data_IF_267841102589
#
_entry.id   IF_267841102589
#
_cell.length_a   1.000
_cell.length_b   1.000
_cell.length_c   1.000
_cell.angle_alpha   90.00
_cell.angle_beta   90.00
_cell.angle_gamma   90.00
#
_symmetry.space_group_name_H-M   'P 1'
#
loop_
_entity.id
_entity.type
_entity.pdbx_description
1 polymer ?
#
# COMPACT_ATOMS: atom_id res chain seq x y z
N UNK A 1 41.82 -30.83 42.77
CA UNK A 1 40.79 -32.09 42.87
C UNK A 1 40.03 -32.22 43.62
N UNK A 2 38.56 -32.39 43.75
CA UNK A 2 37.91 -32.60 45.19
C UNK A 2 36.33 -33.08 45.15
N UNK A 3 36.22 -33.91 45.48
CA UNK A 3 34.89 -34.43 45.98
C UNK A 3 33.46 -34.38 45.43
N UNK A 4 32.80 -35.42 44.80
CA UNK A 4 31.22 -35.62 45.19
C UNK A 4 30.58 -35.79 46.49
N UNK A 5 29.50 -35.03 46.25
CA UNK A 5 28.77 -35.39 47.71
C UNK A 5 27.33 -35.33 46.96
N UNK A 6 26.85 -36.64 46.65
CA UNK A 6 24.97 -36.94 46.78
C UNK A 6 24.14 -36.54 47.98
N UNK A 7 23.24 -35.85 47.67
CA UNK A 7 22.09 -35.36 48.35
C UNK A 7 21.04 -36.49 47.66
N UNK A 8 20.30 -37.53 48.04
CA UNK A 8 18.97 -37.87 47.39
C UNK A 8 17.80 -37.11 48.35
N UNK A 9 16.53 -37.29 47.78
CA UNK A 9 15.22 -37.17 48.55
C UNK A 9 14.21 -38.32 47.53
N UNK A 10 13.66 -38.68 49.25
CA UNK A 10 12.61 -39.87 48.60
C UNK A 10 11.25 -40.04 47.68
N UNK A 11 11.26 -40.77 46.70
CA UNK A 11 9.79 -41.42 46.51
C UNK A 11 8.92 -41.13 47.60
N UNK A 12 7.48 -40.55 46.61
CA UNK A 12 5.80 -41.26 47.07
C UNK A 12 4.60 -40.82 46.02
N UNK A 13 4.64 -41.34 45.13
CA UNK A 13 3.34 -41.97 44.66
C UNK A 13 1.94 -41.17 44.65
N UNK A 14 1.34 -40.98 43.71
CA UNK A 14 0.29 -41.33 43.60
C UNK A 14 -0.74 -41.12 42.15
N UNK A 15 -1.06 -42.38 41.82
CA UNK A 15 -1.62 -42.52 40.15
C UNK A 15 -3.03 -41.51 40.78
N UNK A 16 -3.39 -40.66 39.65
CA UNK A 16 -4.52 -40.42 39.29
C UNK A 16 -5.86 -40.16 37.91
N UNK A 17 -5.93 -41.09 37.84
CA UNK A 17 -6.34 -41.33 36.72
C UNK A 17 -7.60 -40.02 35.93
N UNK A 18 -7.50 -39.04 35.15
CA UNK A 18 -9.25 -38.28 34.77
C UNK A 18 -9.08 -37.48 33.81
N UNK A 19 -9.44 -38.74 33.04
CA UNK A 19 -10.00 -38.05 31.40
C UNK A 19 -10.80 -36.99 31.86
N UNK A 20 -10.13 -35.67 31.67
CA UNK A 20 -10.72 -34.13 31.54
C UNK A 20 -10.99 -34.06 29.70
N UNK A 21 -12.44 -33.81 29.53
CA UNK A 21 -12.24 -33.86 28.05
C UNK A 21 -12.15 -32.36 27.68
N UNK A 22 -11.57 -32.49 26.57
CA UNK A 22 -10.55 -31.49 25.84
C UNK A 22 -11.97 -30.58 25.06
N UNK A 23 -12.68 -29.67 25.21
CA UNK A 23 -13.33 -28.78 24.64
C UNK A 23 -12.85 -28.33 23.69
N UNK A 24 -12.19 -28.16 22.10
CA UNK A 24 -11.27 -27.18 21.76
C UNK A 24 -12.99 -25.84 21.36
N UNK A 25 -12.32 -24.78 22.32
CA UNK A 25 -12.86 -24.20 21.78
C UNK A 25 -12.24 -23.25 20.54
N UNK A 26 -12.81 -23.21 19.40
CA UNK A 26 -12.59 -22.66 18.19
C UNK A 26 -11.92 -21.40 18.28
N UNK A 27 -10.76 -21.22 18.37
CA UNK A 27 -9.91 -19.86 18.07
C UNK A 27 -10.89 -19.95 15.92
N UNK A 28 -11.45 -19.36 16.08
CA UNK A 28 -11.46 -18.65 14.52
C UNK A 28 -10.37 -17.97 14.21
N UNK A 29 -9.53 -18.25 13.88
CA UNK A 29 -8.52 -17.95 12.95
C UNK A 29 -8.95 -16.87 12.01
N UNK A 30 -9.76 -15.37 12.16
CA UNK A 30 -10.20 -15.31 10.45
C UNK A 30 -8.73 -14.67 10.01
N UNK A 31 -8.41 -15.33 9.11
CA UNK A 31 -7.14 -15.07 8.14
C UNK A 31 -7.79 -13.93 7.27
N UNK A 32 -7.35 -12.78 7.47
CA UNK A 32 -7.35 -11.67 6.47
C UNK A 32 -6.49 -11.80 5.23
N UNK A 33 -7.20 -13.36 4.66
CA UNK A 33 -6.66 -13.41 3.22
C UNK A 33 -6.36 -11.89 2.60
N UNK A 34 -5.40 -10.97 2.25
CA UNK A 34 -5.31 -10.34 1.51
C UNK A 34 -5.37 -11.13 -0.13
N UNK A 35 -6.61 -10.90 -0.60
CA UNK A 35 -6.06 -11.03 -2.16
C UNK A 35 -4.99 -10.75 -2.86
N UNK A 36 -3.90 -11.99 -3.00
CA UNK A 36 -3.09 -11.73 -3.94
C UNK A 36 -3.60 -10.37 -5.36
N UNK A 37 -2.09 -10.16 -5.17
CA UNK A 37 -2.52 -8.61 -6.35
C UNK A 37 -2.76 -9.48 -7.66
N UNK A 38 -3.93 -9.24 -8.48
CA UNK A 38 -3.99 -9.58 -9.59
C UNK A 38 -3.76 -8.88 -10.68
N UNK A 39 -3.29 -7.30 -10.74
CA UNK A 39 -2.61 -6.48 -11.47
C UNK A 39 -1.24 -6.19 -11.02
N UNK A 40 0.05 -5.69 -11.25
CA UNK A 40 0.86 -5.57 -10.71
C UNK A 40 1.74 -4.41 -11.98
N UNK A 41 2.29 -3.67 -11.77
CA UNK A 41 3.29 -2.92 -12.63
C UNK A 41 4.33 -1.43 -12.20
N UNK A 42 4.41 -0.62 -12.86
CA UNK A 42 5.29 1.11 -12.45
C UNK A 42 4.37 2.16 -13.00
N UNK A 43 4.45 3.18 -12.13
CA UNK A 43 3.96 4.27 -12.79
C UNK A 43 5.54 4.75 -12.91
N UNK A 44 5.93 5.27 -14.13
CA UNK A 44 6.72 6.77 -14.13
C UNK A 44 6.65 7.89 -14.28
N UNK A 45 6.91 8.83 -13.74
CA UNK A 45 6.33 10.33 -13.11
C UNK A 45 7.65 10.78 -13.95
N UNK A 46 7.25 12.25 -14.56
CA UNK A 46 8.02 13.59 -14.85
C UNK A 46 7.81 14.82 -13.91
N UNK A 47 7.61 15.13 -13.27
CA UNK A 47 7.17 16.40 -12.43
C UNK A 47 7.10 17.67 -13.30
N UNK A 48 5.41 18.24 -13.62
CA UNK A 48 5.83 19.23 -14.72
C UNK A 48 6.00 20.52 -13.75
N UNK A 49 5.43 20.61 -12.67
CA UNK A 49 4.91 21.96 -11.66
C UNK A 49 4.82 20.98 -10.26
N UNK A 50 5.59 22.35 -9.33
CA UNK A 50 5.27 21.75 -7.47
C UNK A 50 5.33 23.49 -7.20
N UNK A 51 4.55 23.52 -6.93
CA UNK A 51 4.11 25.32 -6.46
C UNK A 51 3.83 24.66 -4.70
N UNK A 52 4.81 25.24 -3.89
CA UNK A 52 4.92 25.51 -2.84
C UNK A 52 4.55 26.41 -1.72
N UNK A 53 2.86 26.33 -1.07
CA UNK A 53 3.07 27.57 -0.20
C UNK A 53 2.99 27.56 1.31
N UNK A 54 4.06 28.27 2.08
CA UNK A 54 3.91 27.92 3.48
C UNK A 54 2.62 28.08 3.94
N UNK A 55 1.72 27.33 5.12
CA UNK A 55 0.78 28.17 5.61
C UNK A 55 1.04 28.37 7.11
N UNK A 56 2.37 28.63 7.46
CA UNK A 56 2.76 28.81 9.09
C UNK A 56 2.61 28.01 9.44
N UNK A 57 3.70 28.40 11.15
CA UNK A 57 3.65 26.97 12.14
C UNK A 57 4.42 25.94 11.75
N UNK A 58 4.97 25.72 10.31
CA UNK A 58 5.89 24.57 9.98
C UNK A 58 5.29 23.67 9.30
N UNK A 59 3.59 24.22 8.80
CA UNK A 59 2.83 23.63 8.24
C UNK A 59 3.39 23.93 6.63
N UNK A 60 3.39 23.40 5.61
CA UNK A 60 3.50 23.48 4.12
C UNK A 60 2.26 22.88 3.58
N UNK A 61 2.33 23.13 2.56
CA UNK A 61 1.43 22.70 1.59
C UNK A 61 1.84 22.72 -0.09
N UNK A 62 2.03 21.24 -0.76
CA UNK A 62 2.81 21.37 -2.29
C UNK A 62 1.74 20.84 -2.97
N UNK A 63 1.65 21.84 -3.63
CA UNK A 63 0.50 21.55 -5.13
C UNK A 63 1.53 20.81 -6.09
N UNK A 64 1.21 19.52 -7.21
CA UNK A 64 2.00 19.31 -7.88
C UNK A 64 1.00 18.78 -8.67
N UNK A 65 1.68 18.35 -10.17
CA UNK A 65 1.63 17.91 -11.44
C UNK A 65 2.62 17.19 -12.14
N UNK A 66 1.96 15.60 -12.56
CA UNK A 66 3.24 14.93 -13.13
C UNK A 66 2.44 14.66 -14.00
N UNK A 67 3.46 14.40 -15.29
CA UNK A 67 2.69 13.66 -16.76
C UNK A 67 3.21 11.93 -16.38
N UNK A 68 2.36 11.08 -15.93
CA UNK A 68 2.06 9.38 -15.70
C UNK A 68 2.27 8.87 -16.90
N UNK A 69 2.74 7.62 -16.92
CA UNK A 69 3.18 6.49 -17.70
C UNK A 69 3.07 5.43 -17.22
N UNK A 70 2.57 4.46 -17.11
CA UNK A 70 2.09 3.39 -16.15
C UNK A 70 2.73 1.72 -17.38
N UNK A 71 3.43 1.02 -16.91
CA UNK A 71 4.10 0.09 -17.33
C UNK A 71 3.64 -1.23 -17.02
N UNK A 72 3.21 -2.74 -17.31
CA UNK A 72 2.65 -3.51 -16.67
C UNK A 72 2.94 -4.85 -17.87
N UNK A 73 2.86 -5.92 -17.20
CA UNK A 73 3.63 -6.69 -18.55
C UNK A 73 2.28 -7.94 -19.00
N UNK A 74 1.29 -7.84 -17.53
CA UNK A 74 -0.49 -8.97 -17.27
C UNK A 74 -1.54 -8.02 -16.95
N UNK A 75 -1.72 -6.34 -17.50
CA UNK A 75 -2.49 -5.62 -17.22
C UNK A 75 -3.29 -4.65 -18.31
N UNK A 76 -4.33 -4.12 -18.62
CA UNK A 76 -4.76 -3.48 -19.22
C UNK A 76 -4.26 -2.28 -18.91
N UNK A 77 -3.41 -1.62 -17.96
CA UNK A 77 -3.13 -0.90 -18.08
C UNK A 77 -1.33 -0.33 -18.23
N UNK A 78 -1.01 -1.07 -19.18
CA UNK A 78 0.14 -1.12 -19.73
C UNK A 78 -0.45 0.16 -20.97
N UNK A 79 1.29 0.81 -20.79
CA UNK A 79 1.30 1.43 -21.79
C UNK A 79 0.07 2.67 -21.79
N UNK A 80 -0.28 2.78 -20.47
CA UNK A 80 -1.91 4.43 -20.39
C UNK A 80 -0.99 4.81 -19.67
N UNK A 81 -1.17 6.39 -20.19
CA UNK A 81 -0.58 7.52 -19.82
C UNK A 81 -1.01 8.60 -20.15
N UNK A 82 -0.96 9.74 -19.08
CA UNK A 82 -1.83 11.16 -18.95
C UNK A 82 -1.24 11.69 -17.61
N UNK A 83 -1.69 12.67 -16.56
CA UNK A 83 -1.54 13.68 -16.18
C UNK A 83 -1.51 12.95 -14.44
N UNK A 84 -1.41 13.37 -13.39
CA UNK A 84 -1.91 13.21 -12.33
C UNK A 84 -1.84 15.03 -11.46
N UNK A 85 -2.47 15.04 -10.62
CA UNK A 85 -2.57 16.18 -10.10
C UNK A 85 -2.66 16.07 -8.25
N UNK A 86 -1.80 16.32 -7.97
CA UNK A 86 -1.69 15.56 -6.16
C UNK A 86 -1.62 17.28 -5.07
N UNK A 87 -2.21 17.21 -4.12
CA UNK A 87 -1.69 17.90 -3.00
C UNK A 87 -1.09 17.47 -1.76
N UNK A 88 -0.34 17.98 -1.66
CA UNK A 88 1.12 17.30 -0.39
C UNK A 88 0.85 18.10 0.73
N UNK A 89 0.31 17.40 1.68
CA UNK A 89 0.48 18.43 3.32
C UNK A 89 1.39 17.88 4.20
N UNK A 90 2.59 18.79 4.75
CA UNK A 90 3.51 18.41 5.97
C UNK A 90 3.68 18.94 6.63
N UNK A 91 3.18 18.23 7.82
CA UNK A 91 2.74 19.19 9.39
C UNK A 91 4.58 19.31 9.65
N UNK A 92 4.60 20.05 10.82
CA UNK A 92 5.49 20.44 11.56
C UNK A 92 6.51 19.00 12.32
N UNK A 93 6.12 17.76 12.01
CA UNK A 93 6.73 16.81 12.79
C UNK A 93 6.86 16.04 11.45
N UNK A 94 7.41 16.47 10.15
CA UNK A 94 7.83 16.14 9.11
C UNK A 94 7.02 14.91 8.57
N UNK A 95 5.15 14.40 9.08
CA UNK A 95 4.71 13.58 8.39
C UNK A 95 4.11 14.73 7.52
N UNK A 96 3.85 13.34 5.84
CA UNK A 96 3.80 13.87 4.90
C UNK A 96 2.22 13.20 4.88
N UNK A 97 1.17 13.72 3.57
CA UNK A 97 -0.14 13.43 3.40
C UNK A 97 0.09 13.57 2.28
N UNK A 98 -0.45 12.59 1.34
CA UNK A 98 -1.21 13.39 0.00
C UNK A 98 -2.50 12.99 -0.30
N UNK A 99 -2.98 13.66 -1.19
CA UNK A 99 -4.07 13.46 -2.02
C UNK A 99 -4.25 13.72 -3.48
N UNK A 100 -4.67 13.48 -4.20
CA UNK A 100 -5.46 13.85 -5.22
C UNK A 100 -5.50 12.90 -6.36
N UNK A 101 -5.47 12.91 -7.85
CA UNK A 101 -5.97 12.26 -8.87
C UNK A 101 -5.41 11.94 -10.33
N UNK A 102 -5.62 11.35 -10.99
CA UNK A 102 -4.45 10.96 -12.21
C UNK A 102 -5.88 10.37 -13.35
N UNK A 103 -5.97 11.14 -14.08
CA UNK A 103 -6.55 10.98 -15.47
C UNK A 103 -5.49 10.64 -16.63
N UNK A 104 -5.50 9.44 -17.41
CA UNK A 104 -4.82 9.04 -18.27
C UNK A 104 -5.65 8.47 -19.39
N UNK A 105 -5.09 8.23 -20.62
CA UNK A 105 -5.52 7.27 -21.59
C UNK A 105 -4.83 6.32 -22.05
N UNK A 106 -5.61 5.41 -23.12
CA UNK A 106 -4.27 4.58 -23.59
C UNK A 106 -4.51 4.99 -25.23
N UNK A 107 -3.97 4.17 -25.84
CA UNK A 107 -3.39 4.32 -27.54
C UNK A 107 -4.43 4.04 -28.12
N UNK A 108 -5.70 3.85 -27.53
CA UNK A 108 -7.20 3.70 -28.36
C UNK A 108 -7.88 4.75 -27.98
N UNK A 109 -7.93 5.45 -27.07
CA UNK A 109 -8.37 6.85 -26.45
C UNK A 109 -9.07 6.30 -25.21
N UNK A 110 -8.98 5.53 -24.98
CA UNK A 110 -10.10 5.05 -23.82
C UNK A 110 -9.27 5.90 -22.56
N UNK A 111 -10.65 6.19 -21.34
CA UNK A 111 -10.05 6.84 -20.51
C UNK A 111 -10.09 6.15 -19.12
N UNK A 112 -8.65 6.21 -18.26
CA UNK A 112 -8.56 5.65 -16.89
C UNK A 112 -8.34 6.80 -16.05
N UNK A 113 -9.02 6.95 -14.85
CA UNK A 113 -8.93 8.01 -14.07
C UNK A 113 -9.12 7.25 -12.61
N UNK A 114 -7.99 7.59 -11.50
CA UNK A 114 -7.80 6.94 -10.48
C UNK A 114 -8.43 8.25 -8.87
N UNK A 115 -8.57 7.86 -7.68
CA UNK A 115 -8.17 9.19 -6.83
C UNK A 115 -7.18 8.12 -6.11
N UNK A 116 -6.21 9.21 -5.77
CA UNK A 116 -4.65 8.28 -4.73
C UNK A 116 -5.02 9.32 -3.49
N UNK A 117 -4.50 8.49 -2.42
CA UNK A 117 -4.10 9.28 -0.81
C UNK A 117 -2.69 8.52 -0.52
N UNK A 118 -1.95 9.12 0.38
CA UNK A 118 -1.45 8.22 1.13
C UNK A 118 -1.78 8.95 2.99
N UNK A 119 -2.42 8.43 3.57
CA UNK A 119 -2.79 8.84 4.85
C UNK A 119 -1.56 9.59 6.00
N UNK A 120 -1.99 9.37 6.87
CA UNK A 120 -0.51 10.27 8.05
C UNK A 120 -0.38 9.16 8.31
N UNK A 121 1.51 9.03 7.76
CA UNK A 121 1.87 7.82 9.06
C UNK A 121 2.08 6.33 8.05
N UNK A 122 1.54 6.53 6.90
CA UNK A 122 1.16 5.31 5.74
C UNK A 122 2.22 4.99 5.22
N UNK A 123 3.07 3.79 5.09
CA UNK A 123 4.18 3.42 4.56
C UNK A 123 3.72 3.01 2.19
N UNK A 124 2.23 3.00 2.35
CA UNK A 124 2.08 2.85 1.18
C UNK A 124 0.81 3.74 0.68
N UNK A 125 0.58 3.93 -0.46
CA UNK A 125 -0.39 4.85 -1.19
C UNK A 125 -1.25 4.07 -1.46
N UNK A 126 -2.27 4.64 -1.22
CA UNK A 126 -4.30 3.52 -1.84
C UNK A 126 -4.00 4.44 -2.82
N UNK A 127 -4.67 3.81 -3.90
CA UNK A 127 -5.46 4.32 -5.38
C UNK A 127 -6.66 3.28 -5.17
N UNK A 128 -7.45 3.82 -5.69
CA UNK A 128 -8.74 3.56 -6.74
C UNK A 128 -8.90 4.64 -7.87
N UNK A 129 -9.96 3.14 -8.87
CA UNK A 129 -10.67 3.73 -9.72
C UNK A 129 -11.90 4.49 -9.61
N UNK A 130 -11.74 5.80 -10.26
CA UNK A 130 -13.19 6.69 -10.00
C UNK A 130 -13.50 7.07 -11.28
N UNK A 131 -13.50 6.19 -12.41
CA UNK A 131 -13.92 6.07 -13.36
C UNK A 131 -13.29 5.37 -14.89
N UNK A 132 -13.86 5.89 -15.85
CA UNK A 132 -13.01 5.65 -17.38
C UNK A 132 -14.10 5.50 -18.20
N UNK A 133 -13.63 5.00 -19.43
CA UNK A 133 -14.24 5.18 -20.72
C UNK A 133 -14.10 3.84 -21.45
N UNK A 134 -14.72 3.00 -22.53
CA UNK A 134 -14.21 1.82 -22.63
C UNK A 134 -14.06 0.80 -22.20
N UNK A 135 -12.82 -0.08 -22.23
CA UNK A 135 -12.37 -1.12 -21.20
C UNK A 135 -12.06 -0.54 -19.99
N UNK A 136 -12.33 0.70 -19.90
CA UNK A 136 -12.01 1.37 -18.02
C UNK A 136 -14.03 1.66 -17.27
N UNK A 137 -14.23 1.84 -18.44
CA UNK A 137 -15.64 1.92 -17.72
C UNK A 137 -16.50 1.38 -16.74
N UNK A 138 -17.05 1.85 -15.51
CA UNK A 138 -18.03 0.80 -14.77
C UNK A 138 -16.41 0.23 -13.50
N UNK A 139 -14.81 0.00 -14.13
CA UNK A 139 -14.22 -0.78 -13.20
C UNK A 139 -14.20 0.07 -11.69
N UNK A 140 -14.16 -1.04 -10.87
CA UNK A 140 -13.82 -1.08 -9.07
C UNK A 140 -12.64 -0.94 -8.91
N UNK A 141 -11.66 -1.13 -9.64
CA UNK A 141 -10.10 -2.07 -9.20
C UNK A 141 -9.71 -0.41 -8.37
N UNK A 142 -8.66 -1.27 -7.16
CA UNK A 142 -8.21 -0.63 -6.07
C UNK A 142 -6.71 -1.21 -5.70
N UNK A 143 -6.08 -0.68 -5.28
CA UNK A 143 -5.16 -1.07 -4.58
C UNK A 143 -3.68 0.14 -3.65
N UNK A 144 -2.74 -1.00 -4.04
CA UNK A 144 -1.78 0.41 -2.84
C UNK A 144 -0.45 0.63 -4.49
N UNK A 145 0.35 1.56 -4.08
CA UNK A 145 1.34 2.38 -4.81
C UNK A 145 2.51 2.20 -3.56
N UNK A 146 3.33 2.42 -3.94
CA UNK A 146 5.02 2.43 -3.11
C UNK A 146 6.01 3.12 -4.21
N UNK A 147 6.40 5.06 -3.61
CA UNK A 147 7.71 4.98 -4.32
C UNK A 147 8.97 3.89 -4.48
N UNK A 148 9.42 3.93 -5.64
CA UNK A 148 10.44 2.95 -5.77
C UNK A 148 12.13 3.64 -5.82
N UNK A 149 11.66 4.51 -6.73
CA UNK A 149 12.55 6.00 -6.92
C UNK A 149 12.41 6.96 -6.90
N UNK A 150 12.75 8.26 -6.68
CA UNK A 150 12.85 9.54 -7.18
C UNK A 150 13.81 10.42 -6.88
N UNK A 151 13.96 11.48 -7.58
CA UNK A 151 15.55 12.51 -7.52
C UNK A 151 14.65 14.07 -7.88
N UNK A 152 13.41 14.07 -7.46
CA UNK A 152 12.93 15.53 -7.61
C UNK A 152 12.26 16.04 -8.92
N UNK A 153 12.48 15.25 -9.99
CA UNK A 153 12.37 15.75 -11.14
C UNK A 153 11.33 14.45 -12.06
N UNK A 154 11.89 12.86 -11.88
CA UNK A 154 11.55 12.30 -12.13
C UNK A 154 11.20 11.05 -10.89
N UNK A 155 10.18 10.72 -11.29
CA UNK A 155 9.62 9.26 -9.81
C UNK A 155 9.24 7.66 -10.64
N UNK A 156 9.66 6.95 -10.16
CA UNK A 156 8.91 5.17 -10.23
C UNK A 156 8.39 5.01 -8.82
N UNK A 157 6.85 4.57 -9.35
CA UNK A 157 6.27 4.07 -8.25
C UNK A 157 6.18 2.84 -9.05
N UNK A 158 6.34 1.79 -7.78
CA UNK A 158 5.66 0.42 -7.85
C UNK A 158 4.39 0.64 -7.27
N UNK A 159 3.66 -0.26 -8.11
CA UNK A 159 1.50 -0.52 -7.51
C UNK A 159 1.61 -1.79 -8.04
N UNK A 160 0.51 -2.62 -7.25
CA UNK A 160 0.00 -3.41 -7.21
C UNK A 160 -1.91 -3.24 -6.72
N UNK A 161 -3.03 -4.18 -7.31
CA UNK A 161 -3.60 -4.50 -6.68
C UNK A 161 -5.06 -5.25 -6.99
N UNK A 162 -6.33 -5.05 -6.55
CA UNK A 162 -7.44 -5.60 -7.72
C UNK A 162 -8.16 -5.27 -8.57
N UNK A 163 -7.72 -5.39 -9.70
CA UNK A 163 -8.13 -4.81 -10.97
C UNK A 163 -9.33 -5.95 -11.48
N UNK A 164 -10.59 -5.25 -12.11
CA UNK A 164 -11.40 -6.29 -12.37
C UNK A 164 -12.13 -5.51 -14.22
#
# INVERSE_FOLDING_TARGET
MTRAVLRGFSVRLLRVIGCAAILPLGIQCVSSARAADNCTGYDAGVLQSADTIDLGHGMKQTTMRWHSILFSNDSIYNMVTGECSFVVLQTPDNKVQYQGFCARHDKDGETQSIAIRLPPGADKIEWKSTGGTGKYAGKQDSGWAQNALTDGKMGVVKWGGDCH
#
